data_IF_756665835715
#
_entry.id   IF_756665835715
#
_cell.length_a   1.000
_cell.length_b   1.000
_cell.length_c   1.000
_cell.angle_alpha   90.00
_cell.angle_beta   90.00
_cell.angle_gamma   90.00
#
_symmetry.space_group_name_H-M   'P 1'
#
loop_
_entity.id
_entity.type
_entity.pdbx_description
1 polymer ?
#
# COMPACT_ATOMS: atom_id res chain seq x y z
N UNK A 1 -1.81 2.36 -29.01
CA UNK A 1 -2.24 2.64 -27.19
C UNK A 1 -2.39 1.08 -26.59
N UNK A 2 -2.81 -0.39 -27.52
CA UNK A 2 -2.91 -1.48 -26.76
C UNK A 2 -1.93 -2.05 -26.54
N UNK A 3 -0.46 -1.54 -27.25
CA UNK A 3 0.72 -2.64 -27.14
C UNK A 3 1.13 -2.07 -25.87
N UNK A 4 1.34 -0.77 -25.73
CA UNK A 4 1.49 -0.15 -24.39
C UNK A 4 0.80 -0.33 -22.84
N UNK A 5 -0.20 -0.67 -23.01
CA UNK A 5 -1.03 -1.25 -21.89
C UNK A 5 -0.09 -2.10 -21.85
N UNK A 6 -0.13 -3.50 -22.95
CA UNK A 6 0.10 -4.55 -22.54
C UNK A 6 1.32 -4.65 -21.63
N UNK A 7 2.28 -4.01 -22.39
CA UNK A 7 3.52 -3.78 -21.70
C UNK A 7 3.48 -3.37 -20.16
N UNK A 8 3.11 -2.46 -19.77
CA UNK A 8 2.35 -2.37 -18.06
C UNK A 8 2.40 -3.51 -17.42
N UNK A 9 1.01 -3.73 -17.98
CA UNK A 9 0.54 -5.35 -17.31
C UNK A 9 1.30 -6.04 -17.23
N UNK A 10 2.10 -6.68 -18.11
CA UNK A 10 3.27 -7.72 -17.84
C UNK A 10 4.38 -7.27 -16.78
N UNK A 11 4.61 -5.82 -16.95
CA UNK A 11 5.43 -5.31 -16.04
C UNK A 11 5.38 -5.22 -14.83
N UNK A 12 3.85 -4.72 -14.55
CA UNK A 12 3.26 -4.58 -13.62
C UNK A 12 3.23 -5.74 -12.31
N UNK A 13 2.44 -7.04 -12.99
CA UNK A 13 2.34 -8.21 -12.99
C UNK A 13 3.64 -8.63 -12.39
N UNK A 14 5.26 -8.70 -12.61
CA UNK A 14 6.34 -9.22 -12.49
C UNK A 14 6.58 -8.50 -11.07
N UNK A 15 6.64 -6.81 -10.90
CA UNK A 15 7.39 -6.22 -10.25
C UNK A 15 5.81 -6.81 -8.43
N UNK A 16 4.71 -7.02 -9.31
CA UNK A 16 3.97 -7.69 -8.53
C UNK A 16 4.24 -8.94 -7.88
N UNK A 17 4.91 -9.81 -8.56
CA UNK A 17 5.41 -11.06 -8.34
C UNK A 17 6.55 -10.54 -7.47
N UNK A 18 7.30 -9.54 -7.41
CA UNK A 18 8.26 -9.50 -6.47
C UNK A 18 7.98 -9.36 -5.03
N UNK A 19 6.83 -8.15 -4.96
CA UNK A 19 5.70 -7.63 -3.75
C UNK A 19 5.81 -8.48 -3.26
N UNK A 20 5.38 -10.07 -3.38
CA UNK A 20 4.91 -10.84 -2.84
C UNK A 20 6.22 -11.39 -1.80
N UNK A 21 7.48 -11.34 -2.41
CA UNK A 21 8.94 -12.20 -1.38
C UNK A 21 9.41 -10.66 -0.82
N UNK A 22 9.07 -9.44 -1.36
CA UNK A 22 9.02 -8.46 0.06
C UNK A 22 7.88 -8.50 1.41
N UNK A 23 6.79 -8.77 0.95
CA UNK A 23 5.78 -9.03 1.95
C UNK A 23 6.06 -10.29 2.84
N UNK A 24 6.51 -11.15 2.30
CA UNK A 24 6.98 -12.58 2.96
C UNK A 24 8.25 -12.34 3.78
N UNK A 25 9.15 -11.49 3.46
CA UNK A 25 10.67 -11.64 4.10
C UNK A 25 10.77 -10.38 4.64
N UNK A 26 10.44 -9.27 4.59
CA UNK A 26 10.57 -7.78 5.05
C UNK A 26 10.34 -8.05 6.75
N UNK A 27 8.88 -8.67 6.93
CA UNK A 27 8.89 -9.04 8.89
C UNK A 27 9.75 -9.72 9.19
N UNK A 28 10.28 -10.71 8.41
CA UNK A 28 11.15 -11.47 9.01
C UNK A 28 12.48 -11.33 9.10
N UNK A 29 12.85 -10.07 8.62
CA UNK A 29 13.97 -9.59 8.04
C UNK A 29 14.74 -10.38 7.66
N UNK A 30 14.81 -10.94 6.21
CA UNK A 30 15.04 -12.41 5.51
C UNK A 30 15.44 -10.83 4.31
N UNK A 31 16.11 -11.20 3.47
CA UNK A 31 17.12 -10.84 2.27
C UNK A 31 15.92 -10.84 1.26
N UNK A 32 15.74 -10.34 0.63
CA UNK A 32 14.99 -9.98 -0.47
C UNK A 32 15.49 -10.25 -2.02
N UNK A 33 16.86 -9.91 -1.74
CA UNK A 33 17.46 -10.48 -3.26
C UNK A 33 18.12 -11.97 -3.14
N UNK A 34 18.58 -12.86 -1.71
CA UNK A 34 18.99 -14.12 -2.28
C UNK A 34 18.59 -14.81 -0.70
N UNK A 35 18.38 -16.06 -0.75
CA UNK A 35 17.94 -16.92 -1.81
C UNK A 35 17.35 -16.51 -2.82
N UNK A 36 17.00 -17.06 -3.80
CA UNK A 36 15.49 -17.56 -4.75
C UNK A 36 14.84 -18.02 -4.51
N UNK A 37 13.61 -17.54 -5.10
CA UNK A 37 12.08 -17.66 -4.63
C UNK A 37 12.54 -19.51 -4.43
N UNK A 38 11.50 -19.64 -3.48
CA UNK A 38 11.46 -21.57 -3.04
C UNK A 38 10.29 -21.84 -2.62
N UNK A 39 9.68 -22.82 -2.11
CA UNK A 39 8.93 -23.87 -2.10
C UNK A 39 8.81 -23.60 -0.20
N UNK A 40 8.06 -22.96 0.51
CA UNK A 40 8.03 -22.48 1.79
C UNK A 40 7.78 -23.88 2.69
N UNK A 41 7.22 -24.99 1.92
CA UNK A 41 7.17 -26.59 2.75
C UNK A 41 8.08 -27.79 1.99
N UNK A 42 8.66 -27.64 0.68
CA UNK A 42 9.86 -28.40 0.36
C UNK A 42 11.13 -27.97 0.20
N UNK A 43 11.39 -26.53 0.33
CA UNK A 43 12.40 -25.63 0.02
C UNK A 43 13.13 -26.00 -1.68
N UNK A 44 12.39 -26.60 -2.41
CA UNK A 44 12.58 -26.71 -3.74
C UNK A 44 12.55 -25.19 -4.02
N UNK A 45 13.71 -24.90 -5.44
CA UNK A 45 13.64 -23.67 -6.14
C UNK A 45 12.47 -23.81 -7.27
N UNK A 46 11.92 -22.73 -7.02
CA UNK A 46 10.89 -22.10 -8.04
C UNK A 46 11.42 -22.03 -9.59
N UNK A 47 11.27 -22.99 -10.33
CA UNK A 47 11.37 -23.08 -11.72
C UNK A 47 11.12 -21.58 -12.49
N UNK A 48 12.09 -20.65 -13.32
CA UNK A 48 11.76 -19.31 -13.52
C UNK A 48 10.24 -19.14 -14.40
N UNK A 49 10.04 -20.51 -14.81
CA UNK A 49 8.40 -20.93 -15.78
C UNK A 49 7.20 -20.79 -14.86
N UNK A 50 7.64 -21.09 -13.71
CA UNK A 50 6.86 -21.74 -12.56
C UNK A 50 6.47 -20.17 -11.26
N UNK A 51 7.34 -19.10 -11.94
CA UNK A 51 7.25 -17.60 -11.47
C UNK A 51 6.94 -16.86 -12.45
N UNK A 52 6.13 -17.48 -13.74
CA UNK A 52 5.39 -15.98 -14.17
C UNK A 52 4.14 -16.28 -13.62
N UNK A 53 3.86 -14.84 -13.49
CA UNK A 53 2.82 -14.09 -12.47
C UNK A 53 1.47 -14.26 -12.90
N UNK A 54 -0.04 -14.74 -12.08
CA UNK A 54 -0.70 -15.34 -12.35
C UNK A 54 -1.12 -16.61 -13.49
N UNK A 55 -0.64 -16.61 -14.15
CA UNK A 55 -0.69 -17.59 -15.40
C UNK A 55 -0.14 -19.10 -15.27
N UNK A 56 1.03 -19.02 -13.96
CA UNK A 56 2.01 -20.73 -13.37
C UNK A 56 0.76 -20.46 -12.22
N UNK A 57 -0.39 -19.96 -11.65
CA UNK A 57 -0.73 -20.38 -10.40
C UNK A 57 -1.88 -20.60 -11.13
N UNK A 58 -2.75 -20.27 -12.22
CA UNK A 58 -3.54 -21.23 -12.81
C UNK A 58 -3.45 -22.63 -13.56
N UNK A 59 -1.98 -22.36 -14.03
CA UNK A 59 -1.95 -23.77 -14.78
C UNK A 59 -2.12 -24.91 -13.55
N UNK A 60 -1.03 -24.47 -12.81
CA UNK A 60 -0.54 -25.35 -11.19
C UNK A 60 -1.65 -25.07 -10.21
N UNK A 61 -2.74 -24.94 -10.25
CA UNK A 61 -3.94 -24.80 -9.94
C UNK A 61 -3.87 -24.61 -8.90
N UNK A 62 -2.83 -23.42 -8.41
CA UNK A 62 -2.49 -22.99 -7.17
C UNK A 62 -1.73 -24.21 -6.13
N UNK A 63 -1.13 -24.89 -6.50
CA UNK A 63 -0.61 -25.88 -5.78
C UNK A 63 1.33 -26.37 -6.53
N UNK A 64 2.23 -26.15 -5.80
CA UNK A 64 3.77 -26.53 -5.67
C UNK A 64 3.61 -27.91 -6.37
N UNK A 65 4.35 -27.33 -7.63
CA UNK A 65 4.52 -28.82 -8.30
C UNK A 65 5.29 -30.21 -7.94
N UNK A 66 6.20 -29.63 -7.18
CA UNK A 66 7.05 -30.54 -6.50
C UNK A 66 6.28 -31.46 -5.07
N UNK A 67 5.78 -30.64 -4.39
CA UNK A 67 5.13 -31.20 -3.15
C UNK A 67 3.63 -30.76 -3.28
N UNK A 68 2.94 -30.20 -4.16
CA UNK A 68 1.66 -30.75 -3.87
C UNK A 68 0.66 -29.56 -3.07
N UNK A 69 1.34 -28.95 -1.92
CA UNK A 69 1.10 -27.95 -1.39
C UNK A 69 0.24 -26.58 -1.95
N UNK A 70 -0.95 -26.18 -1.36
CA UNK A 70 -1.67 -25.27 -1.92
C UNK A 70 -0.42 -24.11 -1.83
N UNK A 71 -0.78 -23.07 -2.79
CA UNK A 71 -0.28 -21.89 -2.79
C UNK A 71 -1.45 -21.02 -2.00
N UNK A 72 -1.03 -19.67 -1.14
CA UNK A 72 -1.77 -18.88 -1.02
C UNK A 72 -2.57 -18.24 -2.15
N UNK A 73 -3.68 -18.16 -2.06
CA UNK A 73 -4.28 -16.75 -2.74
C UNK A 73 -4.03 -15.54 -3.40
N UNK A 74 -3.25 -14.95 -1.97
CA UNK A 74 -2.72 -13.59 -2.13
C UNK A 74 -1.71 -13.31 -3.02
N UNK A 75 -1.06 -14.61 -3.17
CA UNK A 75 0.02 -14.51 -4.33
C UNK A 75 -0.38 -14.00 -5.56
N UNK A 76 -1.62 -14.65 -6.74
CA UNK A 76 -1.97 -14.06 -7.61
C UNK A 76 -3.12 -12.61 -7.22
N UNK A 77 -3.34 -12.62 -6.36
CA UNK A 77 -4.40 -11.51 -6.33
C UNK A 77 -3.05 -9.92 -5.75
N UNK A 78 -2.02 -9.99 -5.30
CA UNK A 78 -0.90 -8.95 -5.10
C UNK A 78 -0.40 -8.82 -6.72
N UNK A 79 -0.28 -9.65 -7.59
CA UNK A 79 -0.06 -9.60 -8.78
C UNK A 79 -0.52 -8.55 -9.37
N UNK A 80 -2.52 -9.15 -9.64
CA UNK A 80 -3.09 -8.87 -10.18
C UNK A 80 -3.16 -7.23 -9.91
N UNK A 81 -3.32 -6.81 -8.82
CA UNK A 81 -3.80 -6.09 -7.97
C UNK A 81 -2.79 -4.63 -8.63
N UNK A 82 -0.98 -5.25 -8.20
CA UNK A 82 -0.46 -4.32 -8.76
C UNK A 82 -0.74 -3.82 -10.36
N UNK A 83 -0.66 -5.13 -11.31
CA UNK A 83 -0.64 -4.83 -12.66
C UNK A 83 -2.12 -3.71 -13.38
N UNK A 84 -2.93 -3.94 -12.14
CA UNK A 84 -4.25 -3.03 -12.29
C UNK A 84 -4.03 -2.06 -11.76
N UNK A 85 -2.98 -1.93 -11.18
CA UNK A 85 -2.82 -0.23 -10.16
C UNK A 85 -2.17 0.46 -11.28
N UNK A 86 -1.25 -0.46 -12.08
CA UNK A 86 -0.46 0.26 -13.38
C UNK A 86 -0.78 0.69 -14.27
N UNK A 87 -1.67 -0.11 -14.29
CA UNK A 87 -2.71 0.16 -15.75
C UNK A 87 -4.06 1.55 -15.26
N UNK A 88 -4.15 1.52 -14.39
CA UNK A 88 -4.98 2.66 -13.42
C UNK A 88 -4.24 3.89 -13.52
N UNK A 89 -3.06 4.00 -13.22
CA UNK A 89 -2.34 5.26 -13.36
C UNK A 89 -1.89 5.69 -14.95
N UNK A 90 -1.46 4.16 -15.72
CA UNK A 90 -0.88 5.17 -17.17
C UNK A 90 -2.47 5.66 -17.41
N UNK A 91 -3.65 5.35 -17.16
CA UNK A 91 -5.18 5.71 -17.80
C UNK A 91 -5.17 7.08 -17.42
N UNK A 92 -4.91 7.23 -15.77
CA UNK A 92 -5.73 8.55 -15.37
C UNK A 92 -4.34 9.60 -15.72
N UNK A 93 -2.93 9.07 -15.36
CA UNK A 93 -1.69 10.28 -15.29
C UNK A 93 -1.03 10.42 -17.18
N UNK A 94 -1.46 9.30 -17.95
CA UNK A 94 -0.65 9.34 -19.11
C UNK A 94 0.38 8.70 -18.93
N UNK A 95 1.27 8.49 -19.98
CA UNK A 95 2.74 8.00 -19.72
C UNK A 95 3.25 9.59 -19.18
N UNK A 96 4.08 9.12 -18.27
CA UNK A 96 5.12 9.85 -17.89
C UNK A 96 6.32 9.67 -16.58
N UNK A 97 6.80 10.37 -16.37
CA UNK A 97 8.15 10.00 -15.13
C UNK A 97 6.90 10.61 -13.70
N UNK A 98 6.26 11.17 -13.39
CA UNK A 98 4.55 11.03 -12.36
C UNK A 98 4.29 9.61 -12.07
N UNK A 99 3.71 9.18 -13.63
CA UNK A 99 3.45 7.53 -13.05
C UNK A 99 4.27 6.61 -12.78
N UNK A 100 5.25 6.52 -13.27
CA UNK A 100 6.20 5.69 -12.55
C UNK A 100 6.79 5.84 -11.19
N UNK A 101 6.74 7.28 -10.60
CA UNK A 101 6.59 7.95 -9.23
C UNK A 101 5.60 7.05 -8.31
N UNK A 102 4.06 7.12 -8.77
CA UNK A 102 3.37 6.85 -8.46
C UNK A 102 2.98 5.71 -8.31
N UNK A 103 3.60 5.25 -9.62
CA UNK A 103 3.70 3.43 -9.62
C UNK A 103 4.65 2.81 -8.62
N UNK A 104 5.38 3.50 -8.20
CA UNK A 104 6.28 3.38 -7.14
C UNK A 104 5.84 3.02 -5.97
N UNK A 105 5.21 4.41 -5.62
CA UNK A 105 4.06 4.48 -4.07
C UNK A 105 3.49 3.34 -4.18
N UNK A 106 2.14 3.16 -5.36
CA UNK A 106 1.59 2.71 -5.16
C UNK A 106 1.63 0.72 -5.08
N UNK A 107 3.03 0.38 -5.21
CA UNK A 107 3.29 -0.57 -5.12
C UNK A 107 4.19 -1.02 -3.59
N UNK A 108 5.10 0.09 -2.99
CA UNK A 108 4.71 0.50 -1.72
C UNK A 108 3.91 0.30 -0.59
N UNK A 109 2.74 0.79 -1.03
CA UNK A 109 1.56 0.60 -0.38
C UNK A 109 0.77 -0.43 -0.43
N UNK A 110 1.40 -1.48 -1.71
CA UNK A 110 0.55 -2.67 -1.39
C UNK A 110 1.80 -3.67 -0.79
N UNK A 111 2.88 -3.30 -0.23
CA UNK A 111 3.77 -4.32 0.06
C UNK A 111 3.23 -4.14 2.00
N UNK A 112 2.73 -2.47 2.10
CA UNK A 112 2.70 -2.49 3.38
C UNK A 112 1.52 -2.53 3.68
N UNK A 113 0.21 -3.02 2.88
CA UNK A 113 -1.06 -3.32 3.14
C UNK A 113 -1.03 -4.85 3.52
N UNK A 114 -0.13 -5.54 2.47
CA UNK A 114 0.26 -7.37 2.33
C UNK A 114 0.61 -7.38 4.20
N UNK A 115 1.44 -6.86 4.39
CA UNK A 115 2.56 -7.04 5.22
C UNK A 115 1.37 -6.92 6.71
N UNK A 116 0.79 -5.53 6.93
CA UNK A 116 0.09 -5.46 7.95
C UNK A 116 -0.96 -5.91 8.07
N UNK A 117 -1.95 -6.70 7.19
CA UNK A 117 -2.74 -7.64 7.01
C UNK A 117 -2.39 -8.88 8.10
N UNK A 118 -1.15 -9.20 7.60
CA UNK A 118 -0.32 -10.50 7.80
C UNK A 118 0.30 -10.81 9.29
N UNK A 119 0.62 -9.51 9.32
CA UNK A 119 1.71 -9.90 10.58
C UNK A 119 1.57 -8.14 11.50
N UNK A 120 0.72 -7.36 11.22
CA UNK A 120 0.35 -6.12 11.88
C UNK A 120 1.49 -5.61 12.18
N UNK A 121 2.45 -5.70 11.05
CA UNK A 121 3.72 -4.75 11.11
C UNK A 121 3.89 -3.59 10.27
N UNK A 122 4.47 -2.66 9.88
CA UNK A 122 4.70 -1.56 8.85
C UNK A 122 6.21 -1.69 9.08
N UNK A 123 6.69 -2.37 7.51
CA UNK A 123 8.29 -2.05 7.50
C UNK A 123 8.87 -0.89 7.59
N UNK A 124 9.49 0.01 8.51
CA UNK A 124 11.14 1.11 8.61
C UNK A 124 11.64 0.67 7.16
N UNK A 125 11.53 -0.22 6.37
CA UNK A 125 12.59 -0.27 5.05
C UNK A 125 11.91 0.08 3.94
N UNK A 126 10.62 -0.05 4.14
CA UNK A 126 9.57 0.95 2.69
C UNK A 126 9.65 2.14 3.13
N UNK A 127 8.58 2.26 4.81
CA UNK A 127 8.87 3.89 4.78
C UNK A 127 9.27 4.96 5.38
N UNK A 128 10.82 4.47 5.54
CA UNK A 128 11.77 5.79 5.64
C UNK A 128 12.50 5.64 4.03
N UNK A 129 12.85 4.68 3.42
CA UNK A 129 13.49 5.30 1.67
C UNK A 129 11.98 5.98 1.44
N UNK A 130 10.94 5.62 1.68
CA UNK A 130 9.97 5.74 0.34
C UNK A 130 9.78 7.60 1.00
N UNK A 131 9.87 8.26 1.67
CA UNK A 131 9.74 9.98 2.59
C UNK A 131 10.80 10.07 1.72
N UNK A 132 12.08 9.56 1.42
CA UNK A 132 13.09 10.38 1.30
C UNK A 132 13.05 10.42 -0.24
N UNK A 133 12.31 9.37 -0.80
CA UNK A 133 11.68 9.14 -2.17
C UNK A 133 10.78 10.22 -2.89
N UNK A 134 9.98 9.96 -1.76
CA UNK A 134 9.04 11.57 -1.90
C UNK A 134 9.37 12.52 -2.18
N UNK A 135 10.05 13.06 -0.92
CA UNK A 135 10.28 14.24 -0.74
C UNK A 135 11.45 15.22 -2.13
N UNK A 136 12.14 14.03 -2.79
CA UNK A 136 13.05 14.39 -3.78
C UNK A 136 11.83 14.10 -4.87
N UNK A 137 10.89 12.99 -5.30
CA UNK A 137 10.44 13.31 -6.12
C UNK A 137 9.52 14.41 -6.41
N UNK A 138 9.12 14.99 -5.39
CA UNK A 138 8.09 16.25 -5.11
C UNK A 138 8.71 17.30 -5.59
N UNK A 139 10.11 17.18 -5.30
CA UNK A 139 10.93 18.76 -5.91
C UNK A 139 11.58 18.25 -7.63
N UNK A 140 11.34 17.35 -7.84
CA UNK A 140 11.65 17.25 -9.36
C UNK A 140 10.95 16.73 -10.25
N UNK A 141 10.65 15.59 -9.85
CA UNK A 141 9.55 14.79 -11.14
C UNK A 141 8.10 15.06 -10.93
N UNK A 142 7.44 15.48 -9.96
CA UNK A 142 5.82 15.46 -8.93
C UNK A 142 5.46 16.98 -9.63
N UNK A 143 4.56 16.92 -9.61
CA UNK A 143 3.14 18.43 -9.87
C UNK A 143 3.49 19.13 -8.70
N UNK A 144 3.89 18.85 -7.39
CA UNK A 144 3.49 19.08 -6.28
C UNK A 144 4.59 20.42 -6.00
N UNK A 145 5.79 20.32 -6.19
CA UNK A 145 6.64 21.16 -5.40
C UNK A 145 6.91 20.42 -4.05
N UNK A 146 8.71 20.80 -3.50
CA UNK A 146 8.98 20.36 -2.64
C UNK A 146 8.69 21.08 -1.15
N UNK A 147 7.77 22.43 -1.48
CA UNK A 147 7.42 22.65 -0.21
C UNK A 147 6.10 22.10 0.24
N UNK A 148 4.82 22.04 -0.61
CA UNK A 148 3.77 20.88 -0.29
C UNK A 148 4.18 19.99 0.36
N UNK A 149 5.17 18.95 -0.31
CA UNK A 149 5.64 17.69 0.04
C UNK A 149 6.36 17.31 1.66
N UNK A 150 6.97 19.00 1.97
CA UNK A 150 7.30 19.29 3.32
C UNK A 150 6.17 19.48 4.21
N UNK A 151 5.64 19.97 3.90
CA UNK A 151 3.80 20.66 4.76
C UNK A 151 3.06 18.95 4.58
N UNK A 152 3.03 18.38 3.67
CA UNK A 152 2.20 17.23 3.68
C UNK A 152 2.85 16.03 4.44
N UNK A 153 4.08 15.92 4.75
CA UNK A 153 4.99 14.47 5.62
C UNK A 153 4.96 15.26 6.82
N UNK A 154 4.51 16.31 7.27
CA UNK A 154 4.35 17.09 8.49
C UNK A 154 3.17 16.93 8.79
N UNK A 155 2.67 17.33 8.50
CA UNK A 155 0.90 17.46 8.16
C UNK A 155 0.22 15.98 8.76
N UNK A 156 0.48 15.01 7.60
CA UNK A 156 0.72 13.65 7.78
C UNK A 156 0.83 12.92 8.80
N UNK A 157 2.18 12.78 9.18
CA UNK A 157 2.69 12.19 10.11
C UNK A 157 2.35 13.28 11.28
N UNK A 158 2.44 14.14 11.59
CA UNK A 158 2.12 15.08 12.67
C UNK A 158 0.88 15.04 13.68
N UNK A 159 0.04 15.15 12.44
CA UNK A 159 -1.55 14.92 13.12
C UNK A 159 -1.47 13.65 13.87
N UNK A 160 -1.26 12.48 13.21
CA UNK A 160 -1.03 10.90 13.77
C UNK A 160 0.22 11.07 15.17
N UNK A 161 0.67 10.95 15.03
CA UNK A 161 1.45 11.43 15.98
C UNK A 161 0.79 12.68 17.06
N UNK A 162 0.33 13.22 17.10
CA UNK A 162 -0.66 14.33 17.95
C UNK A 162 -1.58 13.49 18.46
N UNK A 163 -2.72 13.07 17.73
CA UNK A 163 -3.51 11.98 18.21
C UNK A 163 -2.24 10.87 19.09
N UNK A 164 -1.44 10.29 18.62
CA UNK A 164 -1.12 9.11 19.70
C UNK A 164 -0.33 9.94 20.77
N UNK A 165 0.41 10.94 20.57
CA UNK A 165 0.78 11.54 21.89
C UNK A 165 -0.50 11.85 22.95
N UNK A 166 -2.03 12.58 22.42
CA UNK A 166 -2.89 12.75 23.27
C UNK A 166 -3.80 11.53 23.46
N UNK A 167 -4.05 10.56 23.12
CA UNK A 167 -4.76 9.74 23.28
C UNK A 167 -4.53 8.85 25.01
N UNK A 168 -2.96 8.92 25.37
CA UNK A 168 -2.85 7.53 26.69
C UNK A 168 -3.90 8.93 27.92
N UNK A 169 -4.00 10.21 27.57
CA UNK A 169 -4.20 10.98 28.30
C UNK A 169 -5.93 10.94 28.33
N UNK A 170 -6.17 10.63 26.87
CA UNK A 170 -7.77 10.33 26.91
C UNK A 170 -8.57 9.51 27.03
N UNK A 171 -7.88 8.44 26.65
CA UNK A 171 -8.60 6.83 26.35
C UNK A 171 -7.69 6.17 27.28
N UNK A 172 -6.92 6.73 28.17
CA UNK A 172 -5.51 5.46 28.80
C UNK A 172 -5.19 4.13 28.10
N UNK A 173 -4.99 4.34 26.75
CA UNK A 173 -4.25 3.08 25.66
C UNK A 173 -3.91 3.64 24.94
N UNK A 174 -2.66 3.62 24.29
CA UNK A 174 -2.26 3.90 23.23
C UNK A 174 -2.91 3.89 21.92
N UNK A 175 -3.87 5.23 21.53
CA UNK A 175 -4.51 4.84 20.46
C UNK A 175 -4.12 4.56 19.04
N UNK A 176 -2.60 4.73 18.84
CA UNK A 176 -2.38 4.49 17.45
C UNK A 176 -0.97 4.25 17.63
N UNK A 177 -0.58 3.02 16.08
CA UNK A 177 0.94 2.09 16.58
C UNK A 177 1.66 3.25 15.42
N UNK A 178 3.08 3.33 15.94
CA UNK A 178 4.10 4.18 15.14
C UNK A 178 4.13 4.06 14.02
N UNK A 179 3.72 2.66 13.39
CA UNK A 179 3.56 2.14 12.13
C UNK A 179 2.81 3.25 11.12
N UNK A 180 1.60 3.52 11.56
CA UNK A 180 0.70 4.20 10.99
C UNK A 180 1.29 6.02 10.66
N UNK A 181 1.99 6.24 11.31
CA UNK A 181 2.30 7.97 11.72
C UNK A 181 3.21 7.78 10.31
N UNK A 182 4.49 6.85 10.69
CA UNK A 182 5.19 6.94 9.13
C UNK A 182 4.73 6.89 7.74
N UNK A 183 3.57 5.97 7.87
CA UNK A 183 2.92 5.79 6.50
C UNK A 183 2.13 6.63 5.83
N UNK A 184 1.66 7.61 7.42
CA UNK A 184 0.46 8.51 6.81
C UNK A 184 1.91 9.66 6.01
N UNK A 185 2.92 10.12 6.87
CA UNK A 185 3.97 10.83 6.59
C UNK A 185 4.80 10.60 4.98
N UNK A 186 4.83 9.29 4.86
CA UNK A 186 5.56 8.92 3.54
C UNK A 186 4.15 9.40 2.50
N UNK A 187 3.23 9.20 2.86
CA UNK A 187 1.91 9.23 1.55
C UNK A 187 2.09 10.81 1.70
N UNK A 188 2.08 11.55 2.64
CA UNK A 188 1.80 12.73 2.83
C UNK A 188 2.96 13.29 1.78
N UNK A 189 4.33 12.92 1.49
CA UNK A 189 5.88 13.34 0.94
C UNK A 189 5.30 13.28 -0.51
N UNK A 190 4.95 12.01 -1.01
CA UNK A 190 4.51 11.92 -2.24
C UNK A 190 3.01 12.40 -3.04
N UNK A 191 1.87 13.00 -1.95
CA UNK A 191 0.87 13.37 -2.47
C UNK A 191 0.38 14.98 -1.93
N UNK A 192 1.10 15.39 -1.24
CA UNK A 192 0.95 16.42 -0.43
C UNK A 192 0.35 16.31 0.81
N UNK A 193 -0.32 18.02 1.34
CA UNK A 193 -1.25 17.67 2.65
C UNK A 193 -2.26 17.58 2.28
N UNK A 194 -3.11 18.54 1.34
CA UNK A 194 -4.86 18.23 1.29
C UNK A 194 -5.24 16.00 0.82
N UNK A 195 -4.49 15.54 -0.38
CA UNK A 195 -4.48 14.30 -0.30
C UNK A 195 -4.52 13.33 1.01
N UNK A 196 -3.20 14.01 2.12
CA UNK A 196 -3.21 13.13 3.04
C UNK A 196 -4.35 13.50 4.25
N UNK A 197 -5.01 14.56 4.47
CA UNK A 197 -5.81 14.41 5.26
C UNK A 197 -6.70 13.77 4.63
N UNK A 198 -7.47 14.00 3.35
CA UNK A 198 -8.30 12.83 2.62
C UNK A 198 -7.80 11.70 2.95
N UNK A 199 -6.70 11.09 2.95
CA UNK A 199 -5.95 9.86 3.84
C UNK A 199 -6.76 9.37 4.68
N UNK A 200 -6.65 9.98 5.65
CA UNK A 200 -7.16 10.11 6.83
C UNK A 200 -8.68 10.05 6.91
N UNK A 201 -8.91 10.89 6.53
CA UNK A 201 -10.61 10.99 6.13
C UNK A 201 -11.21 9.55 6.07
N UNK A 202 -11.01 8.97 4.83
CA UNK A 202 -11.42 7.71 4.25
C UNK A 202 -10.85 6.76 4.44
N UNK A 203 -9.67 6.58 5.07
CA UNK A 203 -9.07 5.62 6.08
C UNK A 203 -9.96 5.33 7.22
N UNK A 204 -10.11 6.63 8.11
CA UNK A 204 -10.84 6.43 8.94
C UNK A 204 -12.35 5.95 9.15
N UNK A 205 -12.93 6.08 8.01
CA UNK A 205 -14.41 5.99 7.65
C UNK A 205 -14.67 4.29 7.29
N UNK A 206 -13.63 4.15 6.39
CA UNK A 206 -13.79 2.68 5.89
C UNK A 206 -13.32 1.54 7.47
N UNK A 207 -12.23 2.01 7.77
CA UNK A 207 -11.34 1.13 9.29
C UNK A 207 -12.57 1.20 10.22
N UNK A 208 -13.81 2.44 10.18
CA UNK A 208 -15.09 2.68 11.42
C UNK A 208 -16.16 1.44 10.97
N UNK A 209 -16.23 1.58 9.19
CA UNK A 209 -17.31 1.03 8.74
C UNK A 209 -16.77 -0.62 9.28
N UNK A 210 -16.00 -1.02 8.84
CA UNK A 210 -15.34 -2.28 8.75
C UNK A 210 -15.20 -2.51 10.23
N UNK A 211 -14.77 -2.19 10.98
CA UNK A 211 -14.69 -2.59 12.26
C UNK A 211 -16.07 -2.76 13.31
N UNK A 212 -16.90 -1.86 13.24
CA UNK A 212 -18.24 -1.37 13.66
C UNK A 212 -18.95 -2.83 13.02
N UNK A 213 -18.84 -3.15 11.92
CA UNK A 213 -19.85 -4.19 11.36
C UNK A 213 -19.18 -5.25 11.61
N UNK A 214 -17.74 -5.86 11.92
CA UNK A 214 -17.07 -6.71 12.77
C UNK A 214 -17.65 -7.06 14.09
N UNK A 215 -17.66 -5.88 14.32
CA UNK A 215 -18.22 -6.09 16.47
C UNK A 215 -20.00 -6.28 16.38
N UNK A 216 -20.82 -5.73 15.36
CA UNK A 216 -21.69 -6.10 15.31
C UNK A 216 -22.18 -7.26 14.65
N UNK A 217 -21.70 -7.83 14.00
CA UNK A 217 -21.48 -9.23 13.85
C UNK A 217 -20.77 -11.15 14.53
N UNK A 218 -20.41 -9.76 15.49
CA UNK A 218 -19.59 -10.78 16.87
C UNK A 218 -18.48 -11.62 16.39
N UNK A 219 -17.89 -11.59 15.32
CA UNK A 219 -16.55 -11.76 14.37
C UNK A 219 -15.43 -11.82 15.05
N UNK A 220 -15.40 -10.32 15.92
CA UNK A 220 -14.32 -9.90 16.53
C UNK A 220 -14.73 -8.85 17.74
N UNK A 221 -14.38 -8.92 19.11
CA UNK A 221 -13.95 -8.26 20.70
C UNK A 221 -14.20 -6.78 20.27
N UNK A 222 -14.53 -5.79 21.23
CA UNK A 222 -13.97 -4.67 20.89
C UNK A 222 -12.80 -4.28 21.51
N UNK A 223 -12.48 -5.66 22.06
CA UNK A 223 -10.47 -5.01 22.50
C UNK A 223 -9.91 -5.83 21.64
N UNK A 224 -9.77 -6.57 20.45
CA UNK A 224 -9.57 -6.78 19.70
C UNK A 224 -8.73 -5.49 18.63
N UNK A 225 -7.33 -5.85 18.30
CA UNK A 225 -6.68 -5.00 17.58
C UNK A 225 -6.62 -5.46 16.07
N UNK A 226 -7.36 -4.21 15.21
CA UNK A 226 -7.45 -4.25 14.10
C UNK A 226 -6.08 -3.54 13.21
N UNK A 227 -5.67 -4.19 12.49
CA UNK A 227 -4.72 -3.70 11.63
C UNK A 227 -4.94 -2.12 11.01
N UNK A 228 -4.82 -1.23 10.90
CA UNK A 228 -5.53 0.16 10.26
C UNK A 228 -4.52 0.39 9.30
N UNK A 229 -3.18 0.09 8.63
CA UNK A 229 -2.55 0.31 7.93
C UNK A 229 -3.29 0.25 6.43
N UNK A 230 -4.07 -0.93 6.28
CA UNK A 230 -4.85 -1.27 4.74
C UNK A 230 -5.61 -0.46 4.67
N UNK A 231 -6.50 0.34 5.38
CA UNK A 231 -7.44 1.67 5.48
C UNK A 231 -6.83 2.58 5.10
N UNK A 232 -5.29 3.39 5.79
CA UNK A 232 -4.71 3.88 5.39
C UNK A 232 -4.40 4.13 3.68
N UNK A 233 -3.80 2.81 3.38
CA UNK A 233 -3.41 2.49 2.26
C UNK A 233 -4.75 2.73 0.95
N UNK A 234 -6.09 2.47 1.47
CA UNK A 234 -7.18 2.62 0.68
C UNK A 234 -7.12 3.68 0.59
N UNK A 235 -7.30 4.47 1.55
CA UNK A 235 -7.80 5.96 1.89
C UNK A 235 -6.80 6.99 0.69
N UNK A 236 -5.49 6.39 0.75
CA UNK A 236 -3.94 6.85 0.33
C UNK A 236 -4.56 7.05 -1.80
N UNK A 237 -4.75 5.45 -1.72
CA UNK A 237 -4.92 5.16 -3.42
C UNK A 237 -6.09 5.66 -3.59
N UNK A 238 -7.62 6.03 -3.25
CA UNK A 238 -8.43 6.83 -3.38
C UNK A 238 -8.35 8.38 -3.79
N UNK A 239 -7.40 8.69 -2.25
CA UNK A 239 -7.20 10.14 -2.74
C UNK A 239 -5.60 10.73 -3.86
N UNK A 240 -4.91 9.35 -4.31
CA UNK A 240 -4.44 9.26 -5.50
C UNK A 240 -5.43 9.60 -6.83
N UNK A 241 -6.36 8.80 -6.88
CA UNK A 241 -6.60 9.04 -8.13
C UNK A 241 -8.10 10.14 -7.98
N UNK A 242 -8.79 10.41 -6.81
CA UNK A 242 -9.97 11.06 -7.07
C UNK A 242 -9.56 12.25 -5.73
N UNK A 243 -8.50 12.63 -5.48
CA UNK A 243 -8.11 13.95 -4.40
C UNK A 243 -8.24 15.38 -4.76
N UNK A 244 -7.76 15.50 -6.08
CA UNK A 244 -8.35 16.88 -6.53
C UNK A 244 -10.35 17.16 -6.91
N UNK A 245 -11.09 15.98 -7.33
CA UNK A 245 -12.47 15.94 -7.76
C UNK A 245 -13.00 16.02 -6.09
N UNK A 246 -12.62 15.13 -5.26
CA UNK A 246 -13.12 14.93 -4.13
C UNK A 246 -13.06 16.19 -3.61
N UNK A 247 -11.83 16.94 -3.28
CA UNK A 247 -11.79 18.44 -2.91
C UNK A 247 -12.45 19.58 -3.47
N UNK A 248 -12.56 19.55 -4.60
CA UNK A 248 -13.43 20.30 -5.52
C UNK A 248 -15.09 20.01 -5.24
N UNK A 249 -15.46 18.39 -4.98
CA UNK A 249 -16.36 18.55 -4.48
C UNK A 249 -17.12 19.07 -2.99
N UNK A 250 -15.91 18.87 -2.46
CA UNK A 250 -16.41 19.03 -0.56
C UNK A 250 -16.30 20.70 -0.76
N UNK A 251 -15.55 21.27 -1.40
CA UNK A 251 -15.31 22.82 -1.35
C UNK A 251 -16.68 23.31 -1.93
N UNK A 252 -17.27 22.80 -2.93
CA UNK A 252 -18.61 22.99 -3.66
C UNK A 252 -19.81 23.09 -2.75
N UNK A 253 -19.51 21.83 -1.99
CA UNK A 253 -20.61 21.44 -0.75
C UNK A 253 -20.90 22.54 0.26
N UNK A 254 -19.18 23.43 1.10
CA UNK A 254 -19.21 24.22 1.58
C UNK A 254 -19.10 25.77 1.56
N UNK A 255 -19.67 25.81 -0.22
CA UNK A 255 -19.80 26.89 -1.11
C UNK A 255 -21.03 27.05 -1.41
N UNK A 256 -21.53 26.40 -0.68
CA UNK A 256 -23.57 26.43 -1.31
C UNK A 256 -24.18 26.00 0.44
#
# INVERSE_FOLDING_TARGET
MFPVYLIVVLFGALIGSFLNVCIYRLPRRESIAWPGSHCPSCSHPIAWYDNIPVVSYLILLGRCRNCQVRIPIRYPVVEALNALGYVGLLWFFGPGWSTVVYGLLYSALLVVAGTDLSHKIIPNAITFPGIVVGLVSAATILPLGLVNGVIGLFVGGGILWFLAWVSPYLFGKEGMGGGDIKLLAMIGAFLGWKPALMTIMVGSLLGSLVGVTLIAAHVIKREDYIPFGPFLVCGAVVSLFFGQSLLDWYLGLLAG
#
